data_IF_166406422589
#
_entry.id   IF_166406422589
#
_cell.length_a   1.000
_cell.length_b   1.000
_cell.length_c   1.000
_cell.angle_alpha   90.00
_cell.angle_beta   90.00
_cell.angle_gamma   90.00
#
_symmetry.space_group_name_H-M   'P 1'
#
loop_
_entity.id
_entity.type
_entity.pdbx_description
1 polymer ?
#
# COMPACT_ATOMS: atom_id res chain seq x y z
N UNK A 1 2.80 15.91 18.94
CA UNK A 1 3.48 14.48 19.17
C UNK A 1 2.29 13.27 18.87
N UNK A 2 2.59 12.46 18.87
CA UNK A 2 1.53 11.21 19.43
C UNK A 2 1.53 11.16 21.07
N UNK A 3 -0.04 11.04 21.17
CA UNK A 3 0.13 10.27 22.60
C UNK A 3 0.46 9.16 22.82
N UNK A 4 0.58 8.51 24.06
CA UNK A 4 0.76 7.39 24.79
C UNK A 4 0.51 6.09 24.27
N UNK A 5 -0.99 6.68 24.05
CA UNK A 5 -2.71 5.81 23.57
C UNK A 5 -2.38 5.58 22.55
N UNK A 6 -2.15 7.05 21.27
CA UNK A 6 -1.59 6.36 19.90
C UNK A 6 -0.53 6.01 19.23
N UNK A 7 0.19 5.57 20.39
CA UNK A 7 1.73 5.35 20.18
C UNK A 7 1.44 3.90 20.24
N UNK A 8 0.91 3.30 21.33
CA UNK A 8 0.45 1.85 21.68
C UNK A 8 -0.75 1.25 20.80
N UNK A 9 -1.62 2.08 19.93
CA UNK A 9 -2.44 1.78 19.06
C UNK A 9 -1.47 1.57 17.55
N UNK A 10 -0.44 2.44 17.64
CA UNK A 10 -0.01 2.31 15.91
C UNK A 10 1.05 1.08 16.38
N UNK A 11 1.44 0.65 17.10
CA UNK A 11 2.06 -0.93 17.37
C UNK A 11 1.39 -1.71 17.14
N UNK A 12 0.63 -2.13 17.81
CA UNK A 12 -0.73 -3.02 17.71
C UNK A 12 -1.33 -3.06 16.50
N UNK A 13 -1.53 -2.05 15.49
CA UNK A 13 -2.05 -1.87 14.20
C UNK A 13 -0.81 -2.81 13.59
N UNK A 14 0.27 -2.17 13.63
CA UNK A 14 1.15 -2.68 12.89
C UNK A 14 1.75 -4.13 12.63
N UNK A 15 1.41 -4.54 14.20
CA UNK A 15 1.82 -6.15 13.86
C UNK A 15 0.89 -6.83 13.66
N UNK A 16 -0.35 -6.38 13.89
CA UNK A 16 -1.70 -7.16 13.15
C UNK A 16 -1.92 -7.09 11.96
N UNK A 17 -1.27 -5.68 10.74
CA UNK A 17 -1.25 -6.02 9.59
C UNK A 17 -0.33 -6.53 9.63
N UNK A 18 0.83 -7.01 9.62
CA UNK A 18 2.07 -7.65 9.67
C UNK A 18 2.00 -8.78 9.41
N UNK A 19 1.34 -9.63 10.27
CA UNK A 19 0.63 -10.66 10.48
C UNK A 19 -0.52 -11.35 9.25
N UNK A 20 -1.40 -10.04 9.13
CA UNK A 20 -2.38 -10.45 7.90
C UNK A 20 -1.38 -10.57 6.69
N UNK A 21 -0.46 -9.44 5.98
CA UNK A 21 0.30 -9.79 5.00
C UNK A 21 0.93 -11.18 4.71
N UNK A 22 1.57 -11.66 6.16
CA UNK A 22 2.47 -12.64 6.26
C UNK A 22 1.04 -14.05 5.50
N UNK A 23 -0.09 -14.36 5.69
CA UNK A 23 -0.74 -14.72 5.91
C UNK A 23 -1.96 -14.70 4.69
N UNK A 24 -1.98 -13.98 4.20
CA UNK A 24 -2.41 -12.98 2.85
C UNK A 24 -1.54 -13.63 1.62
N UNK A 25 0.11 -13.63 1.79
CA UNK A 25 1.13 -13.82 0.98
C UNK A 25 0.81 -15.76 0.73
N UNK A 26 1.06 -16.20 1.95
CA UNK A 26 0.84 -18.01 2.28
C UNK A 26 0.03 -18.27 1.01
N UNK A 27 -1.73 -17.95 1.82
CA UNK A 27 -2.98 -17.92 0.73
C UNK A 27 -2.59 -18.08 -0.25
N UNK A 28 -1.80 -16.50 -0.67
CA UNK A 28 -2.20 -16.37 -2.56
C UNK A 28 -1.42 -17.23 -3.54
N UNK A 29 0.07 -17.50 -2.44
CA UNK A 29 1.09 -18.61 -3.34
C UNK A 29 0.24 -19.93 -3.17
N UNK A 30 -0.26 -20.87 -2.43
CA UNK A 30 -0.70 -22.01 -2.00
C UNK A 30 -1.59 -22.19 -3.06
N UNK A 31 -2.65 -21.01 -3.10
CA UNK A 31 -4.06 -21.36 -4.28
C UNK A 31 -3.28 -20.88 -5.65
N UNK A 32 -2.25 -20.61 -5.94
CA UNK A 32 -2.09 -19.99 -6.84
C UNK A 32 -1.60 -21.53 -7.88
N UNK A 33 -1.28 -22.60 -7.61
CA UNK A 33 -1.35 -24.01 -8.33
C UNK A 33 -2.29 -24.27 -9.26
N UNK A 34 -3.05 -23.64 -8.71
CA UNK A 34 -4.77 -23.51 -9.24
C UNK A 34 -4.94 -23.19 -10.21
N UNK A 35 -4.52 -21.75 -10.72
CA UNK A 35 -5.23 -20.64 -11.21
C UNK A 35 -4.23 -20.55 -13.01
N UNK A 36 -4.89 -20.15 -13.51
CA UNK A 36 -4.46 -20.20 -15.23
C UNK A 36 -3.01 -19.32 -14.85
N UNK A 37 -2.24 -19.68 -16.09
CA UNK A 37 -0.79 -19.00 -15.96
C UNK A 37 -0.74 -17.65 -15.88
N UNK A 38 -1.74 -16.91 -16.63
CA UNK A 38 -1.89 -15.14 -16.25
C UNK A 38 -2.20 -14.61 -14.97
N UNK A 39 -3.35 -15.23 -14.69
CA UNK A 39 -3.94 -15.18 -13.31
C UNK A 39 -2.86 -15.41 -12.05
N UNK A 40 -1.88 -16.70 -12.32
CA UNK A 40 -1.00 -16.57 -11.33
C UNK A 40 0.19 -15.26 -11.37
N UNK A 41 1.02 -15.48 -12.70
CA UNK A 41 1.40 -14.21 -12.36
C UNK A 41 1.00 -12.92 -11.80
N UNK A 42 -0.03 -12.39 -12.36
CA UNK A 42 -0.19 -11.38 -10.83
C UNK A 42 -0.70 -11.43 -9.92
N UNK A 43 -1.12 -13.09 -9.47
CA UNK A 43 -1.34 -13.61 -7.73
C UNK A 43 0.52 -13.47 -6.96
N UNK A 44 0.90 -14.25 -7.65
CA UNK A 44 2.29 -14.33 -7.28
C UNK A 44 3.21 -13.63 -7.30
N UNK A 45 3.31 -13.03 -8.37
CA UNK A 45 4.76 -12.05 -8.64
C UNK A 45 4.30 -10.51 -8.54
N UNK A 46 3.04 -9.80 -8.90
CA UNK A 46 1.87 -8.84 -8.92
C UNK A 46 1.55 -8.35 -7.51
N UNK A 47 0.69 -9.46 -6.64
CA UNK A 47 0.14 -9.40 -5.22
C UNK A 47 1.14 -9.93 -4.21
N UNK A 48 1.30 -11.02 -3.67
CA UNK A 48 2.14 -11.81 -3.04
C UNK A 48 3.75 -11.55 -2.35
N UNK A 49 4.32 -11.18 -3.92
CA UNK A 49 5.61 -10.45 -3.36
C UNK A 49 5.47 -9.08 -3.54
N UNK A 50 4.68 -8.32 -3.77
CA UNK A 50 4.47 -6.71 -3.21
C UNK A 50 3.87 -6.78 -1.77
N UNK A 51 3.65 -7.51 -1.19
CA UNK A 51 2.55 -7.55 -0.05
C UNK A 51 3.96 -7.88 1.50
N UNK A 52 4.88 -8.50 0.77
CA UNK A 52 6.29 -8.62 1.49
C UNK A 52 6.81 -7.42 1.50
N UNK A 53 6.94 -6.47 0.54
CA UNK A 53 7.94 -5.71 0.44
C UNK A 53 6.63 -4.53 1.35
N UNK A 54 5.93 -4.48 1.21
CA UNK A 54 4.97 -3.72 2.09
C UNK A 54 5.15 -3.92 4.13
N UNK A 55 5.16 -5.07 4.45
CA UNK A 55 5.34 -5.17 5.55
C UNK A 55 6.87 -5.25 6.01
N UNK A 56 7.86 -5.43 4.97
CA UNK A 56 8.81 -5.27 5.24
C UNK A 56 9.41 -3.72 5.30
N UNK A 57 8.85 -2.90 4.40
CA UNK A 57 9.06 -1.14 4.78
C UNK A 57 8.31 -0.68 5.45
N UNK A 58 6.81 -1.44 6.31
CA UNK A 58 6.37 -1.30 7.82
C UNK A 58 7.64 -1.86 8.70
N UNK A 59 7.93 -2.79 8.41
CA UNK A 59 8.58 -3.19 10.00
C UNK A 59 10.07 -2.54 10.12
N UNK A 60 10.74 -1.93 8.94
CA UNK A 60 12.02 -0.68 9.41
C UNK A 60 11.23 0.43 9.63
N UNK A 61 10.13 1.05 9.24
CA UNK A 61 9.75 2.43 10.09
C UNK A 61 9.81 2.02 11.56
N UNK A 62 8.81 1.08 11.81
CA UNK A 62 8.62 0.71 13.23
C UNK A 62 9.82 0.56 14.33
N UNK A 63 10.87 0.03 13.87
CA UNK A 63 11.99 -0.07 14.30
C UNK A 63 13.14 0.88 13.96
N UNK A 64 13.36 1.32 13.11
CA UNK A 64 14.46 2.26 12.88
C UNK A 64 14.21 3.83 12.92
N UNK A 65 12.91 4.20 12.76
CA UNK A 65 12.49 5.53 12.88
C UNK A 65 10.96 5.31 13.92
N UNK A 66 10.78 5.13 14.93
CA UNK A 66 9.94 4.54 15.39
C UNK A 66 8.60 5.94 15.87
N UNK A 67 7.63 5.60 16.02
CA UNK A 67 6.54 6.88 16.32
C UNK A 67 7.07 7.54 17.57
N UNK A 68 7.61 6.84 18.41
CA UNK A 68 7.99 7.75 19.74
C UNK A 68 9.44 7.81 19.81
N UNK A 69 9.76 7.96 18.71
CA UNK A 69 11.52 8.88 18.60
C UNK A 69 11.28 9.88 19.36
N UNK A 70 12.49 10.50 19.35
CA UNK A 70 12.22 12.04 20.64
C UNK A 70 13.95 12.62 20.39
N UNK A 71 14.65 12.14 18.98
CA UNK A 71 16.38 12.47 18.68
C UNK A 71 15.99 12.31 17.29
N UNK A 72 16.99 12.92 16.88
CA UNK A 72 17.29 12.83 15.09
C UNK A 72 18.01 11.40 14.97
N UNK A 73 17.58 10.47 13.81
CA UNK A 73 17.70 9.14 13.20
C UNK A 73 19.45 9.29 12.52
N UNK A 74 20.03 8.61 12.61
CA UNK A 74 21.26 8.71 12.10
C UNK A 74 20.91 9.13 10.35
N UNK A 75 21.74 9.37 9.81
CA UNK A 75 22.09 9.81 8.88
C UNK A 75 21.67 8.85 7.18
N UNK A 76 22.57 7.76 7.90
CA UNK A 76 21.90 6.31 6.99
C UNK A 76 20.73 5.23 6.91
N UNK A 77 20.15 5.83 8.48
CA UNK A 77 19.07 4.99 8.72
C UNK A 77 18.03 5.84 7.82
N UNK A 78 18.27 7.66 7.91
CA UNK A 78 17.04 8.45 7.02
C UNK A 78 17.41 8.13 5.55
N UNK A 79 18.63 8.13 4.88
CA UNK A 79 18.57 7.19 3.72
C UNK A 79 18.08 6.00 3.21
N UNK A 80 18.04 5.16 4.23
CA UNK A 80 17.30 3.63 3.96
C UNK A 80 15.79 4.20 4.39
N UNK A 81 15.37 5.10 5.19
CA UNK A 81 13.74 5.80 5.26
C UNK A 81 13.38 5.61 4.26
N UNK A 82 14.00 6.56 3.54
CA UNK A 82 13.91 7.21 1.87
C UNK A 82 13.77 6.18 0.86
N UNK A 83 14.21 5.40 1.06
CA UNK A 83 14.64 3.96 -0.32
C UNK A 83 13.56 3.03 0.37
N UNK A 84 12.87 2.93 1.22
CA UNK A 84 12.13 2.34 2.24
C UNK A 84 10.71 2.56 1.71
N UNK A 85 10.46 3.97 2.32
CA UNK A 85 9.32 5.02 2.21
C UNK A 85 8.96 4.66 0.32
N UNK A 86 9.96 5.02 -0.50
CA UNK A 86 9.59 5.08 -1.96
C UNK A 86 9.27 3.50 -2.18
N UNK A 87 9.80 2.46 -1.96
CA UNK A 87 9.54 1.19 -2.54
C UNK A 87 8.21 0.72 -1.57
N UNK A 88 7.58 1.41 -0.28
CA UNK A 88 6.30 1.53 0.39
C UNK A 88 5.29 1.73 -0.88
N UNK A 89 5.48 3.15 -1.11
CA UNK A 89 4.22 3.46 -1.82
C UNK A 89 4.45 3.22 -3.61
N UNK A 90 5.47 3.28 -4.31
CA UNK A 90 5.21 2.48 -5.48
C UNK A 90 4.66 0.85 -5.56
N UNK A 91 5.09 -0.36 -4.20
CA UNK A 91 4.08 -1.45 -4.08
C UNK A 91 2.84 -1.28 -3.57
N UNK A 92 2.24 -0.21 -2.66
CA UNK A 92 1.08 0.37 -2.86
C UNK A 92 -0.16 0.48 -3.47
N UNK A 93 1.03 1.06 -4.34
CA UNK A 93 0.23 1.33 -5.64
C UNK A 93 0.05 0.37 -6.72
N UNK A 94 0.79 -0.38 -6.99
CA UNK A 94 1.04 -1.39 -8.03
C UNK A 94 0.43 -2.67 -7.76
N UNK A 95 0.10 -2.69 -6.35
CA UNK A 95 -0.76 -4.00 -5.78
C UNK A 95 -2.18 -3.52 -6.93
N UNK A 96 -2.71 -2.89 -6.45
CA UNK A 96 -3.73 -2.45 -7.34
C UNK A 96 -3.97 -2.53 -8.58
N UNK A 97 -3.26 -1.80 -9.11
CA UNK A 97 -3.20 -2.73 -10.91
C UNK A 97 -3.23 -4.13 -11.09
N UNK A 98 -1.96 -5.19 -9.84
CA UNK A 98 -2.36 -6.44 -10.80
C UNK A 98 -3.25 -6.93 -10.11
N UNK A 99 -4.07 -6.64 -8.72
CA UNK A 99 -5.38 -6.99 -8.63
C UNK A 99 -6.58 -6.90 -9.81
N UNK A 100 -6.56 -5.80 -10.19
CA UNK A 100 -7.57 -5.09 -11.66
C UNK A 100 -7.27 -6.93 -12.52
N UNK A 101 -5.75 -6.55 -13.49
CA UNK A 101 -5.30 -7.79 -13.91
C UNK A 101 -5.40 -9.24 -13.73
N UNK A 102 -5.08 -9.40 -12.28
CA UNK A 102 -5.83 -10.48 -11.72
C UNK A 102 -7.19 -11.13 -12.31
N UNK A 103 -8.05 -10.06 -12.07
CA UNK A 103 -9.67 -10.14 -11.82
C UNK A 103 -9.71 -10.26 -13.39
N UNK A 104 -8.98 -9.82 -14.41
CA UNK A 104 -9.18 -9.56 -15.60
C UNK A 104 -8.96 -11.37 -16.09
N UNK A 105 -7.99 -11.88 -15.70
CA UNK A 105 -6.94 -13.07 -16.13
C UNK A 105 -8.56 -14.26 -15.52
N UNK A 106 -8.58 -13.65 -13.93
CA UNK A 106 -9.13 -15.46 -13.15
C UNK A 106 -10.76 -14.97 -14.12
N UNK A 107 -11.47 -13.99 -14.76
CA UNK A 107 -12.57 -13.94 -14.80
C UNK A 107 -13.01 -14.34 -16.71
N UNK A 108 -11.80 -14.52 -17.19
CA UNK A 108 -11.36 -14.74 -18.64
C UNK A 108 -11.75 -14.12 -19.43
N UNK A 109 -11.85 -12.84 -18.94
CA UNK A 109 -11.93 -11.26 -19.87
C UNK A 109 -11.37 -11.31 -21.53
N UNK A 110 -10.31 -12.02 -21.61
CA UNK A 110 -10.12 -11.46 -22.77
C UNK A 110 -10.63 -13.14 -23.94
N UNK A 111 -11.76 -13.73 -23.52
CA UNK A 111 -12.75 -14.07 -24.31
C UNK A 111 -13.37 -13.49 -24.50
N UNK A 112 -13.81 -12.02 -23.92
CA UNK A 112 -15.22 -11.17 -23.80
C UNK A 112 -14.45 -9.54 -24.50
N UNK A 113 -13.48 -9.57 -24.59
CA UNK A 113 -12.69 -8.27 -25.17
C UNK A 113 -11.20 -8.28 -24.99
N UNK A 114 -10.44 -7.91 -26.03
CA UNK A 114 -9.23 -7.66 -26.22
C UNK A 114 -8.58 -6.72 -25.06
N UNK A 115 -7.77 -7.19 -24.10
CA UNK A 115 -7.33 -7.03 -23.36
C UNK A 115 -5.97 -6.13 -23.42
N UNK A 116 -5.82 -6.34 -24.73
CA UNK A 116 -4.54 -5.32 -25.04
C UNK A 116 -5.23 -3.87 -25.43
N UNK A 117 -5.88 -3.86 -26.17
CA UNK A 117 -6.57 -2.75 -27.07
C UNK A 117 -7.32 -1.90 -25.41
N UNK A 118 -7.49 -2.53 -24.34
CA UNK A 118 -8.42 -2.01 -23.19
C UNK A 118 -7.65 -1.92 -22.39
N UNK A 119 -6.55 -2.19 -22.37
CA UNK A 119 -5.43 -1.94 -20.76
C UNK A 119 -5.71 -0.80 -20.47
N UNK A 120 -5.79 0.57 -21.18
CA UNK A 120 -6.13 1.34 -20.28
C UNK A 120 -7.68 1.37 -19.35
N UNK A 121 -8.50 0.61 -19.58
CA UNK A 121 -9.65 0.55 -18.90
C UNK A 121 -9.68 -0.54 -17.83
N UNK A 122 -8.60 -1.16 -17.78
CA UNK A 122 -7.83 -2.35 -16.87
C UNK A 122 -7.60 -1.25 -15.21
N UNK A 123 -8.62 -1.50 -14.99
CA UNK A 123 -7.82 -0.86 -13.16
C UNK A 123 -8.99 -0.65 -12.21
N UNK A 124 -7.86 -1.33 -11.06
CA UNK A 124 -9.17 -1.77 -9.56
C UNK A 124 -10.22 -0.25 -9.62
N UNK A 125 -10.09 0.77 -9.81
CA UNK A 125 -10.38 2.01 -9.36
C UNK A 125 -11.01 2.69 -10.90
N UNK A 126 -10.98 2.39 -11.81
CA UNK A 126 -11.48 2.45 -13.32
C UNK A 126 -12.94 1.63 -13.26
N UNK A 127 -13.59 3.06 -13.40
CA UNK A 127 -15.53 3.22 -13.90
C UNK A 127 -15.83 2.23 -14.74
N UNK A 128 -14.97 1.47 -15.65
CA UNK A 128 -15.35 1.11 -17.01
C UNK A 128 -15.25 -0.32 -16.57
N UNK A 129 -14.13 -0.64 -15.55
CA UNK A 129 -13.87 -2.04 -15.03
C UNK A 129 -14.42 -2.44 -13.72
N UNK A 130 -15.06 -1.34 -13.09
CA UNK A 130 -15.95 -1.71 -12.05
C UNK A 130 -17.30 -3.28 -12.12
N UNK A 131 -17.63 -2.92 -13.52
CA UNK A 131 -18.87 -3.94 -13.88
C UNK A 131 -18.12 -5.59 -13.58
N UNK A 132 -16.87 -5.20 -13.70
CA UNK A 132 -16.37 -7.02 -13.62
C UNK A 132 -15.70 -7.44 -11.90
N UNK A 133 -15.73 -6.16 -11.43
CA UNK A 133 -15.65 -6.63 -10.09
C UNK A 133 -16.63 -7.29 -9.45
N UNK A 134 -15.98 -8.53 -8.81
CA UNK A 134 -16.70 -9.38 -7.36
C UNK A 134 -17.21 -8.53 -6.84
N UNK A 135 -18.75 -8.55 -6.06
CA UNK A 135 -18.99 -7.95 -5.34
C UNK A 135 -18.37 -7.41 -3.75
N UNK A 136 -17.84 -8.68 -3.27
CA UNK A 136 -16.92 -8.29 -2.04
C UNK A 136 -15.46 -7.15 -2.38
N UNK A 137 -15.17 -6.94 -3.89
CA UNK A 137 -13.90 -6.24 -4.16
C UNK A 137 -15.15 -4.71 -4.40
N UNK A 138 -15.36 -4.85 -4.94
CA UNK A 138 -16.33 -3.55 -5.51
C UNK A 138 -17.02 -3.18 -4.20
N UNK A 139 -17.30 -3.60 -3.49
CA UNK A 139 -17.79 -3.19 -1.92
C UNK A 139 -16.59 -2.42 -1.21
N UNK A 140 -15.27 -2.93 -1.25
CA UNK A 140 -14.23 -2.49 -1.09
C UNK A 140 -13.61 -1.12 -1.65
N UNK A 141 -13.55 -1.36 -2.78
CA UNK A 141 -12.97 -0.12 -4.02
C UNK A 141 -13.77 0.72 -4.30
N UNK A 142 -15.26 0.67 -3.48
CA UNK A 142 -16.00 1.64 -3.35
C UNK A 142 -15.68 2.75 -2.32
N UNK A 143 -15.53 2.02 -1.19
CA UNK A 143 -15.14 2.93 0.26
C UNK A 143 -13.89 3.09 0.17
N UNK A 144 -12.68 2.75 -0.91
CA UNK A 144 -11.30 3.17 -0.85
C UNK A 144 -10.98 4.09 -1.87
N UNK A 145 -12.16 4.64 -2.61
CA UNK A 145 -12.37 5.79 -3.83
C UNK A 145 -11.25 6.85 -3.23
N UNK A 146 -12.02 7.65 -1.88
CA UNK A 146 -11.31 8.55 -1.72
C UNK A 146 -9.76 8.67 -1.17
N UNK A 147 -9.34 7.41 -0.49
CA UNK A 147 -7.82 6.78 -0.09
C UNK A 147 -7.37 6.92 -0.98
N UNK A 148 -7.77 6.30 -2.41
CA UNK A 148 -7.32 6.00 -3.29
C UNK A 148 -6.77 7.45 -4.67
N UNK A 149 -7.96 7.88 -5.15
CA UNK A 149 -7.90 8.84 -5.06
C UNK A 149 -6.47 10.04 -4.32
N UNK A 150 -5.91 9.90 -3.14
CA UNK A 150 -5.00 10.66 -2.32
C UNK A 150 -4.06 9.89 -2.84
N UNK A 151 -3.54 8.44 -3.00
CA UNK A 151 -2.91 7.85 -3.20
C UNK A 151 -2.40 8.36 -4.90
N UNK A 152 -3.11 8.25 -5.71
CA UNK A 152 -2.49 8.82 -6.94
C UNK A 152 -2.15 10.01 -7.09
N UNK A 153 -2.62 10.81 -6.37
CA UNK A 153 -2.73 12.30 -6.39
C UNK A 153 -1.22 12.58 -6.32
N UNK A 154 -0.94 11.68 -4.54
CA UNK A 154 0.21 12.09 -4.17
C UNK A 154 1.12 11.11 -4.94
N UNK A 155 1.18 10.36 -5.36
CA UNK A 155 2.09 9.19 -5.83
C UNK A 155 2.71 9.19 -7.58
N UNK A 156 2.13 9.72 -8.11
CA UNK A 156 2.06 9.62 -9.62
C UNK A 156 2.97 10.87 -9.77
N UNK A 157 3.08 11.71 -9.41
CA UNK A 157 4.34 12.56 -9.27
C UNK A 157 5.78 12.07 -8.45
N UNK A 158 5.61 11.12 -7.62
CA UNK A 158 6.84 10.60 -6.57
C UNK A 158 7.34 9.58 -7.89
N UNK A 159 6.72 8.66 -8.57
CA UNK A 159 6.96 8.01 -8.97
C UNK A 159 7.73 8.03 -10.39
N UNK A 160 7.48 9.43 -10.59
CA UNK A 160 7.83 9.79 -11.86
C UNK A 160 8.70 11.63 -11.87
N UNK A 161 8.45 12.10 -10.77
CA UNK A 161 9.76 13.31 -10.55
C UNK A 161 10.14 13.40 -9.38
N UNK A 162 9.44 13.38 -8.62
CA UNK A 162 9.92 13.78 -6.75
C UNK A 162 10.07 13.02 -6.39
N UNK A 163 10.94 12.00 -5.43
CA UNK A 163 10.97 10.84 -4.55
C UNK A 163 10.57 11.55 -3.33
N UNK A 164 10.16 11.08 -2.56
CA UNK A 164 9.14 11.58 -0.76
C UNK A 164 10.63 11.25 0.06
N UNK A 165 10.54 12.11 0.92
CA UNK A 165 11.76 12.37 1.69
C UNK A 165 11.23 12.66 3.40
N UNK A 166 12.04 11.53 3.94
CA UNK A 166 11.13 11.58 5.96
C UNK A 166 12.00 12.41 6.46
N UNK A 167 11.40 13.67 7.15
CA UNK A 167 11.42 14.78 7.76
C UNK A 167 12.05 14.56 8.95
N UNK A 168 13.76 15.01 8.91
CA UNK A 168 14.18 14.27 10.33
C UNK A 168 13.97 15.19 11.59
N UNK A 169 13.50 16.41 11.92
CA UNK A 169 12.75 17.03 12.47
C UNK A 169 11.83 17.98 11.74
N UNK A 170 11.00 18.91 12.41
CA UNK A 170 10.14 20.07 12.32
C UNK A 170 10.49 21.20 13.32
N UNK A 171 11.29 22.02 13.80
CA UNK A 171 11.49 23.23 14.41
C UNK A 171 9.74 23.91 14.64
N UNK A 172 9.54 23.94 15.62
CA UNK A 172 8.08 24.48 15.86
C UNK A 172 8.35 25.57 16.69
N UNK A 173 8.02 26.94 16.29
CA UNK A 173 7.94 28.45 16.48
C UNK A 173 6.68 28.48 17.50
N UNK A 174 5.83 27.70 17.94
CA UNK A 174 5.01 27.90 18.47
C UNK A 174 5.24 27.35 20.07
N UNK A 175 5.92 25.96 19.84
CA UNK A 175 6.87 25.75 21.37
C UNK A 175 7.74 25.72 21.21
N UNK A 176 8.49 26.50 20.53
CA UNK A 176 9.97 26.81 20.74
C UNK A 176 10.86 25.70 20.98
N UNK A 177 10.72 24.57 20.28
CA UNK A 177 11.28 23.34 20.40
C UNK A 177 11.24 22.70 18.95
N UNK A 178 12.12 21.73 18.88
CA UNK A 178 12.64 20.72 17.68
C UNK A 178 11.58 19.98 17.71
N UNK A 179 10.72 19.21 17.14
CA UNK A 179 9.53 18.14 17.00
C UNK A 179 10.08 17.05 16.03
N UNK A 180 10.52 15.81 16.77
CA UNK A 180 10.95 14.41 16.05
C UNK A 180 10.17 13.53 15.44
N UNK A 181 8.71 13.77 15.65
CA UNK A 181 7.58 13.09 15.39
C UNK A 181 7.84 12.97 13.68
N UNK A 182 8.21 11.57 13.41
CA UNK A 182 8.19 10.76 12.35
C UNK A 182 7.29 11.51 11.00
N UNK A 183 7.68 12.27 9.96
CA UNK A 183 6.86 12.46 9.13
C UNK A 183 7.69 12.72 7.34
N UNK A 184 6.71 12.64 6.70
CA UNK A 184 7.48 12.69 5.33
C UNK A 184 7.06 13.79 4.25
N UNK A 185 7.63 14.12 3.17
CA UNK A 185 6.82 15.27 2.64
C UNK A 185 7.25 14.93 0.99
N UNK A 186 6.61 15.31 0.30
CA UNK A 186 7.28 15.52 -1.35
C UNK A 186 7.45 16.67 -1.93
N UNK A 187 7.04 17.55 -1.60
CA UNK A 187 7.87 19.05 -1.71
C UNK A 187 7.17 20.08 -0.89
N UNK A 188 8.11 21.14 0.03
CA UNK A 188 7.83 21.81 0.88
C UNK A 188 6.71 22.84 0.49
N UNK A 189 7.12 23.59 -1.01
CA UNK A 189 5.93 24.34 -1.56
C UNK A 189 4.93 24.09 -1.99
N UNK A 190 4.22 22.81 -1.59
CA UNK A 190 3.37 21.84 -2.75
C UNK A 190 2.54 21.41 -1.65
N UNK A 191 3.01 20.53 -0.47
CA UNK A 191 2.22 19.60 0.42
C UNK A 191 2.70 20.14 1.83
N UNK A 192 1.95 19.38 3.02
CA UNK A 192 2.18 19.35 4.40
C UNK A 192 3.08 18.24 4.78
N UNK A 193 3.79 18.24 5.66
CA UNK A 193 4.24 17.05 6.31
C UNK A 193 3.08 15.81 6.77
N UNK A 194 3.36 14.43 5.89
CA UNK A 194 2.49 13.40 6.62
C UNK A 194 2.87 13.01 7.25
N UNK A 195 2.12 12.64 8.60
CA UNK A 195 2.96 11.69 9.54
C UNK A 195 2.88 10.12 9.22
N UNK A 196 3.84 10.21 9.10
CA UNK A 196 4.32 8.80 8.57
C UNK A 196 3.99 7.29 9.28
N UNK A 197 3.84 6.88 9.89
CA UNK A 197 2.86 5.36 10.58
C UNK A 197 1.49 5.46 10.44
N UNK A 198 1.19 6.68 11.12
CA UNK A 198 -0.38 6.76 10.65
C UNK A 198 -0.77 6.50 9.73
N UNK A 199 0.04 7.20 8.57
CA UNK A 199 0.00 7.23 6.83
C UNK A 199 -0.06 5.51 6.67
N UNK A 200 1.32 5.24 7.02
CA UNK A 200 1.83 4.05 6.59
C UNK A 200 0.65 2.86 6.96
N UNK A 201 -0.25 2.72 7.85
CA UNK A 201 -0.75 1.81 8.96
C UNK A 201 -2.11 2.07 8.16
N UNK A 202 -2.36 3.26 7.84
CA UNK A 202 -4.10 3.70 6.99
C UNK A 202 -3.64 3.16 5.30
N UNK A 203 -2.30 2.81 4.98
CA UNK A 203 -2.17 2.61 3.45
C UNK A 203 -2.21 1.19 3.18
N UNK A 204 -1.41 0.42 4.17
CA UNK A 204 -1.72 -1.04 4.27
C UNK A 204 -2.69 -1.64 4.46
N UNK A 205 -3.09 -0.80 5.23
CA UNK A 205 -4.89 -1.54 5.89
C UNK A 205 -5.52 -1.67 4.71
N UNK A 206 -5.61 -0.32 3.85
CA UNK A 206 -6.80 -0.64 2.62
C UNK A 206 -6.24 -1.63 1.70
N UNK A 207 -4.65 -1.35 1.42
CA UNK A 207 -4.08 -2.87 0.34
C UNK A 207 -4.78 -4.09 0.88
N UNK A 208 -4.61 -4.57 2.61
CA UNK A 208 -4.89 -5.70 3.32
C UNK A 208 -6.38 -6.00 3.42
N UNK A 209 -7.46 -5.01 3.05
CA UNK A 209 -8.81 -5.17 3.16
C UNK A 209 -9.38 -5.62 1.72
N UNK A 210 -8.27 -4.76 0.98
CA UNK A 210 -8.41 -5.02 -0.58
C UNK A 210 -8.25 -6.88 -1.32
N UNK A 211 -6.85 -6.83 -0.79
CA UNK A 211 -7.07 -8.41 -1.01
C UNK A 211 -7.25 -9.72 0.11
N UNK A 212 -7.85 -9.41 1.39
CA UNK A 212 -8.44 -10.04 1.59
C UNK A 212 -9.80 -10.55 0.78
N UNK A 213 -10.45 -9.12 0.58
CA UNK A 213 -11.79 -9.31 -0.08
C UNK A 213 -11.42 -10.08 -1.24
N UNK A 214 -10.45 -9.86 -2.76
CA UNK A 214 -10.00 -10.74 -3.60
C UNK A 214 -9.96 -12.14 -2.90
N UNK A 215 -8.91 -12.22 -1.75
CA UNK A 215 -8.76 -14.27 -1.66
C UNK A 215 -9.99 -14.49 -1.32
N UNK A 216 -11.29 -14.19 -1.28
CA UNK A 216 -12.71 -14.97 -0.89
C UNK A 216 -13.27 -15.28 -2.51
N UNK A 217 -12.79 -14.76 -3.11
CA UNK A 217 -13.34 -14.75 -4.71
C UNK A 217 -12.62 -16.00 -5.45
N UNK A 218 -11.23 -15.60 -4.81
CA UNK A 218 -10.24 -16.88 -5.07
C UNK A 218 -10.20 -17.91 -4.36
N UNK A 219 -10.59 -18.03 -3.22
CA UNK A 219 -11.00 -19.69 -2.60
C UNK A 219 -13.02 -19.88 -3.09
N UNK A 220 -13.76 -19.14 -3.40
CA UNK A 220 -14.50 -19.93 -4.21
C UNK A 220 -14.72 -20.39 -5.59
N UNK A 221 -13.03 -19.67 -6.06
CA UNK A 221 -12.99 -20.67 -7.68
C UNK A 221 -12.27 -21.62 -7.80
N UNK A 222 -11.38 -22.03 -6.45
CA UNK A 222 -9.97 -22.21 -6.36
C UNK A 222 -9.68 -23.29 -4.82
N UNK A 223 -10.79 -23.17 -4.11
CA UNK A 223 -10.67 -24.35 -3.07
C UNK A 223 -10.64 -25.35 -3.34
#
# INVERSE_FOLDING_TARGET
>A
MYTEEQIEKLHLKSRKLYAKCFDLQEKLVTMSEKMPPEAREHAVYGIARRLVMLRECMKFFFENIPPEINKEANSVVLAQGNANLHAFLINCSGINDNIAWFLAYHHALEQKMDLEKNKHDIGLFNKEFEKYLPENVANKVGRFTDWYAGLTRYRHPIAHRIPPYVIPYVESKDIGKIVYTPCYIHAFDKSYPVPLHAQFVCDLGAVVELVEALSIDIEASYA
#
